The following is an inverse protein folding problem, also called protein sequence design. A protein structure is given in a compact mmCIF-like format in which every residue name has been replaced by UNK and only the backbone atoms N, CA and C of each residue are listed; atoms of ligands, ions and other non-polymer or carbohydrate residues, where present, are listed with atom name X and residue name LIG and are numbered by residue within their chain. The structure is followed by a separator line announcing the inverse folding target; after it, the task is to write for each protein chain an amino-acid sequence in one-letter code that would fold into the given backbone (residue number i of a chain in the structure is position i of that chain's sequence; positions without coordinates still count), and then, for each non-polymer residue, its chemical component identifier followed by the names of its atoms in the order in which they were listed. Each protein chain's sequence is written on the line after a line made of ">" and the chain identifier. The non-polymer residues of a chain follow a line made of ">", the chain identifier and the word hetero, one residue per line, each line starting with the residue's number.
data_IF_873986012844
#
_entry.id   IF_873986012844
#
_cell.length_a   1.000
_cell.length_b   1.000
_cell.length_c   1.000
_cell.angle_alpha   90.00
_cell.angle_beta   90.00
_cell.angle_gamma   90.00
#
_symmetry.space_group_name_H-M   'P 1'
#
loop_
_entity.id
_entity.type
_entity.pdbx_description
1 polymer ?
#
# COMPACT_ATOMS: atom_id res chain seq x y z
N UNK A 1 -13.21 -47.42 -29.83
CA UNK A 1 -11.74 -46.69 -30.09
C UNK A 1 -12.43 -45.27 -29.31
N UNK A 2 -11.81 -44.91 -27.86
CA UNK A 2 -12.04 -43.84 -27.62
C UNK A 2 -12.53 -42.66 -27.85
N UNK A 3 -13.41 -42.10 -28.27
CA UNK A 3 -13.93 -40.72 -28.86
C UNK A 3 -12.92 -39.29 -27.91
N UNK A 4 -11.75 -39.28 -28.46
CA UNK A 4 -10.89 -38.45 -27.95
C UNK A 4 -11.45 -36.93 -28.18
N UNK A 5 -12.36 -36.47 -28.87
CA UNK A 5 -13.53 -35.25 -28.37
C UNK A 5 -14.04 -35.26 -27.54
N UNK A 6 -14.75 -36.52 -26.80
CA UNK A 6 -15.33 -36.49 -25.72
C UNK A 6 -14.92 -35.96 -24.70
N UNK A 7 -13.41 -35.87 -24.35
CA UNK A 7 -12.42 -35.91 -23.17
C UNK A 7 -11.92 -34.75 -23.34
N UNK A 8 -11.74 -34.16 -24.88
CA UNK A 8 -11.20 -32.73 -24.77
C UNK A 8 -12.29 -31.75 -24.04
N UNK A 9 -13.46 -31.72 -25.00
CA UNK A 9 -14.78 -31.11 -24.54
C UNK A 9 -14.96 -30.85 -22.91
N UNK A 10 -14.52 -32.23 -22.39
CA UNK A 10 -14.64 -32.51 -21.27
C UNK A 10 -13.89 -31.38 -20.28
N UNK A 11 -12.40 -31.42 -20.61
CA UNK A 11 -11.47 -30.51 -20.12
C UNK A 11 -11.50 -29.42 -20.03
N UNK A 12 -12.36 -28.74 -21.13
CA UNK A 12 -12.64 -26.70 -21.48
C UNK A 12 -13.30 -26.95 -20.55
N UNK A 13 -14.10 -27.38 -19.85
CA UNK A 13 -15.52 -26.83 -19.01
C UNK A 13 -14.76 -26.57 -17.27
N UNK A 14 -13.88 -27.11 -17.30
CA UNK A 14 -13.17 -27.08 -15.94
C UNK A 14 -12.77 -25.70 -15.57
N UNK A 15 -11.93 -25.42 -16.86
CA UNK A 15 -11.35 -23.52 -16.48
C UNK A 15 -12.23 -22.31 -16.12
N UNK A 16 -13.72 -22.56 -16.25
CA UNK A 16 -14.79 -21.63 -15.84
C UNK A 16 -14.92 -21.53 -14.33
N UNK A 17 -14.36 -22.07 -13.97
CA UNK A 17 -14.52 -22.02 -11.75
C UNK A 17 -13.26 -21.93 -11.28
N UNK A 18 -12.78 -20.84 -11.69
CA UNK A 18 -11.57 -20.18 -10.90
C UNK A 18 -12.20 -19.16 -10.28
N UNK A 19 -12.88 -19.23 -8.82
CA UNK A 19 -13.39 -18.46 -8.15
C UNK A 19 -12.27 -17.19 -7.91
N UNK A 20 -12.98 -16.47 -8.57
CA UNK A 20 -12.55 -14.92 -7.87
C UNK A 20 -14.27 -14.25 -7.44
N UNK A 21 -13.77 -15.02 -6.15
CA UNK A 21 -14.95 -13.76 -5.03
C UNK A 21 -13.87 -12.58 -5.03
N UNK A 22 -14.72 -12.04 -5.70
CA UNK A 22 -14.29 -10.23 -5.94
C UNK A 22 -14.44 -10.09 -4.09
N UNK A 23 -14.37 -10.42 -3.25
CA UNK A 23 -14.14 -9.56 -1.82
C UNK A 23 -14.86 -8.18 -2.40
N UNK A 24 -15.81 -7.65 -1.81
CA UNK A 24 -16.79 -6.72 -2.07
C UNK A 24 -16.10 -5.57 -1.05
N UNK A 25 -14.58 -5.68 -1.32
CA UNK A 25 -13.69 -4.25 -0.33
C UNK A 25 -14.25 -3.10 -0.59
N UNK A 26 -15.69 -2.84 -0.87
CA UNK A 26 -16.16 -1.57 -0.86
C UNK A 26 -16.17 -0.33 0.12
N UNK A 27 -15.23 -0.26 0.52
CA UNK A 27 -14.25 0.50 1.75
C UNK A 27 -14.91 1.78 1.69
N UNK A 28 -15.81 1.81 2.31
CA UNK A 28 -16.78 3.16 2.89
C UNK A 28 -15.08 4.05 3.38
N UNK A 29 -15.12 5.26 3.61
CA UNK A 29 -14.10 6.16 3.35
C UNK A 29 -13.46 6.37 5.07
N UNK A 30 -13.81 5.32 5.57
CA UNK A 30 -13.03 5.02 7.39
C UNK A 30 -12.16 4.13 7.46
N UNK A 31 -12.19 2.92 6.74
CA UNK A 31 -11.15 1.37 6.53
C UNK A 31 -10.03 1.75 5.55
N UNK A 32 -10.27 2.51 5.00
CA UNK A 32 -8.99 3.27 3.86
C UNK A 32 -7.82 4.10 4.55
N UNK A 33 -8.20 4.76 5.64
CA UNK A 33 -6.93 5.26 6.19
C UNK A 33 -5.91 5.03 6.62
N UNK A 34 -4.48 5.12 6.87
CA UNK A 34 -3.83 4.72 7.58
C UNK A 34 -3.76 4.57 9.22
N UNK A 35 -3.80 3.68 10.03
CA UNK A 35 -4.08 4.22 11.58
C UNK A 35 -2.63 4.68 12.02
N UNK A 36 -2.41 5.05 13.46
CA UNK A 36 -1.80 5.89 13.37
C UNK A 36 -0.35 4.72 14.23
N UNK A 37 -1.54 3.21 14.86
CA UNK A 37 -0.66 2.13 15.11
C UNK A 37 0.29 1.28 13.51
N UNK A 38 -0.39 1.40 12.63
CA UNK A 38 -0.42 0.83 11.66
C UNK A 38 1.00 1.58 10.99
N UNK A 39 1.69 2.82 11.02
CA UNK A 39 2.60 4.01 10.60
C UNK A 39 3.34 3.45 12.02
N UNK A 40 3.68 3.55 13.06
CA UNK A 40 4.52 2.89 14.23
C UNK A 40 4.75 1.42 13.72
N UNK A 41 3.96 0.65 13.38
CA UNK A 41 4.71 -0.83 12.64
C UNK A 41 5.46 -0.38 11.38
N UNK A 42 4.93 0.20 10.45
CA UNK A 42 6.14 0.54 9.53
C UNK A 42 7.15 1.08 9.99
N UNK A 43 7.30 2.07 10.86
CA UNK A 43 8.94 2.67 11.07
C UNK A 43 9.49 1.67 11.60
N UNK A 44 9.23 0.75 12.48
CA UNK A 44 9.97 -0.36 12.84
C UNK A 44 10.88 -0.96 11.64
N UNK A 45 10.46 -0.84 10.32
CA UNK A 45 11.16 -1.56 9.51
C UNK A 45 12.22 -0.86 9.03
N UNK A 46 12.46 0.19 9.62
CA UNK A 46 13.57 1.38 8.90
C UNK A 46 13.64 1.70 7.51
N UNK A 47 15.11 1.32 6.98
CA UNK A 47 15.30 1.41 5.17
C UNK A 47 14.79 0.08 4.88
N UNK A 48 14.15 -0.76 5.23
CA UNK A 48 13.18 -2.12 4.68
C UNK A 48 12.43 -1.39 3.81
N UNK A 49 11.69 -0.08 4.38
CA UNK A 49 10.22 0.12 4.27
C UNK A 49 10.06 0.24 2.56
N UNK A 50 8.88 -0.64 1.54
CA UNK A 50 8.90 -0.38 0.20
C UNK A 50 8.00 0.44 0.07
N UNK A 51 7.84 0.23 -1.10
CA UNK A 51 6.25 1.43 -2.07
C UNK A 51 4.97 0.05 -1.73
N UNK A 52 5.38 -1.47 -1.52
CA UNK A 52 3.80 -2.49 -1.60
C UNK A 52 3.54 -2.17 0.04
N UNK A 53 4.58 -1.94 1.37
CA UNK A 53 4.40 -1.41 2.59
C UNK A 53 2.73 -0.67 2.43
N UNK A 54 2.60 -0.19 1.58
CA UNK A 54 1.47 0.61 1.38
C UNK A 54 0.50 0.62 0.38
N UNK A 55 0.55 -0.61 -0.13
CA UNK A 55 -0.46 -1.04 -1.40
C UNK A 55 -1.44 -1.80 -0.45
N UNK A 56 -2.85 -0.87 -0.75
CA UNK A 56 -4.08 -1.48 -0.35
C UNK A 56 -4.75 0.02 -0.09
N UNK A 57 -3.71 0.80 0.28
CA UNK A 57 -4.24 2.07 0.88
C UNK A 57 -4.15 3.61 -0.21
N UNK A 58 -5.04 3.88 -0.48
CA UNK A 58 -5.18 5.33 -1.58
C UNK A 58 -4.20 6.17 -0.90
N UNK A 59 -3.94 6.70 -2.30
CA UNK A 59 -3.13 7.72 -2.21
C UNK A 59 -3.32 9.19 -3.28
N UNK A 60 -3.17 10.14 -2.80
CA UNK A 60 -2.70 11.39 -3.58
C UNK A 60 -1.05 11.34 -4.41
N UNK A 61 -1.64 11.08 -5.98
CA UNK A 61 -0.31 11.19 -6.56
C UNK A 61 0.23 13.05 -6.66
N UNK A 62 1.09 13.36 -5.44
CA UNK A 62 1.40 15.14 -5.98
C UNK A 62 2.62 15.40 -6.65
N UNK A 63 3.33 14.71 -7.03
CA UNK A 63 4.52 14.59 -8.12
C UNK A 63 4.74 15.49 -8.87
N UNK A 64 5.74 15.65 -9.12
CA UNK A 64 5.83 16.28 -10.89
C UNK A 64 7.84 16.18 -10.80
N UNK A 65 7.75 14.64 -11.48
CA UNK A 65 8.97 14.60 -11.99
C UNK A 65 9.40 13.20 -11.53
N UNK A 66 8.88 13.44 -10.29
CA UNK A 66 9.44 12.00 -9.30
C UNK A 66 8.20 11.11 -8.77
N UNK A 67 8.01 10.07 -8.49
CA UNK A 67 7.10 9.87 -7.67
C UNK A 67 7.12 10.38 -6.14
N UNK A 68 5.79 10.38 -5.58
CA UNK A 68 5.58 11.07 -4.41
C UNK A 68 4.14 10.86 -3.88
N UNK A 69 4.01 9.91 -3.09
CA UNK A 69 2.62 9.27 -2.58
C UNK A 69 2.32 9.94 -1.51
N UNK A 70 1.16 10.96 -1.46
CA UNK A 70 0.60 11.27 0.07
C UNK A 70 -0.39 10.38 0.57
N UNK A 71 -0.06 9.84 1.49
CA UNK A 71 -1.44 8.80 2.16
C UNK A 71 -2.16 9.49 3.12
N UNK A 72 -3.75 9.42 3.38
CA UNK A 72 -4.13 9.97 4.73
C UNK A 72 -3.38 9.34 5.71
N UNK A 73 -3.32 9.66 6.69
CA UNK A 73 -3.38 9.09 8.31
C UNK A 73 -4.34 9.12 9.15
N UNK A 74 -4.72 8.86 10.54
CA UNK A 74 -5.42 9.35 11.24
C UNK A 74 -5.54 10.78 11.84
N UNK A 75 -5.84 11.79 12.50
CA UNK A 75 -6.04 12.47 13.12
C UNK A 75 -5.37 13.96 12.40
N UNK A 76 -5.77 13.71 10.99
CA UNK A 76 -4.96 15.08 9.75
C UNK A 76 -3.64 14.99 9.62
N UNK A 77 -2.96 13.60 9.95
CA UNK A 77 -1.69 13.41 9.67
C UNK A 77 -2.07 13.03 8.11
N UNK A 78 -0.40 12.93 7.52
CA UNK A 78 -0.45 12.18 6.17
C UNK A 78 1.49 11.26 6.29
N UNK A 79 1.44 10.51 5.49
CA UNK A 79 2.68 10.00 5.43
C UNK A 79 2.61 10.38 3.50
N UNK A 80 4.33 10.91 3.41
CA UNK A 80 4.97 11.08 2.12
C UNK A 80 6.13 10.03 1.70
N UNK A 81 5.64 9.25 0.90
CA UNK A 81 6.72 8.43 0.16
C UNK A 81 6.68 8.95 -1.46
N UNK A 82 8.27 9.04 -0.77
CA UNK A 82 8.91 9.78 -2.14
C UNK A 82 10.14 8.98 -2.84
N UNK A 83 10.21 9.06 -4.15
CA UNK A 83 11.54 8.40 -4.94
C UNK A 83 11.52 8.33 -6.42
N UNK A 84 12.90 8.01 -7.21
CA UNK A 84 12.68 8.39 -8.85
C UNK A 84 12.27 7.09 -9.39
N UNK A 85 11.81 6.21 -8.64
CA UNK A 85 11.93 4.76 -9.40
C UNK A 85 10.62 3.69 -8.86
N UNK A 86 9.63 3.37 -9.14
CA UNK A 86 8.78 2.45 -7.71
C UNK A 86 9.36 1.24 -7.84
N UNK A 87 10.71 0.30 -8.99
CA UNK A 87 11.42 -1.06 -8.89
C UNK A 87 12.09 -0.37 -7.82
N UNK A 88 12.75 0.41 -7.41
CA UNK A 88 13.20 0.89 -6.09
C UNK A 88 13.03 1.06 -5.27
N UNK A 89 13.51 0.90 -3.74
CA UNK A 89 13.14 1.87 -2.33
C UNK A 89 13.12 3.09 -2.45
N UNK A 90 12.12 3.59 -2.00
CA UNK A 90 11.63 4.98 -1.62
C UNK A 90 12.94 5.87 -1.22
N UNK A 91 13.36 7.00 -1.38
CA UNK A 91 14.45 7.43 -1.71
C UNK A 91 13.94 8.44 -0.15
N UNK A 92 12.92 8.41 0.44
CA UNK A 92 12.20 8.98 1.71
C UNK A 92 10.71 8.91 2.24
N UNK A 93 9.73 8.32 3.57
CA UNK A 93 9.09 8.40 4.36
C UNK A 93 8.85 9.14 5.14
N UNK A 94 8.34 9.71 5.14
CA UNK A 94 8.17 11.10 6.22
C UNK A 94 6.07 11.04 6.71
N UNK A 95 6.39 10.99 8.18
CA UNK A 95 5.01 10.86 8.77
C UNK A 95 5.13 12.85 8.72
N UNK A 96 4.09 13.10 8.43
CA UNK A 96 3.57 14.64 8.43
C UNK A 96 2.72 14.90 9.71
N UNK A 97 2.64 15.87 10.20
CA UNK A 97 1.80 16.36 11.27
C UNK A 97 0.49 17.73 10.76
N UNK A 98 -0.30 17.60 11.34
CA UNK A 98 -1.18 18.61 10.56
C UNK A 98 -0.69 20.21 10.58
N UNK A 99 0.46 20.38 11.34
CA UNK A 99 1.46 21.99 11.22
C UNK A 99 2.52 22.10 9.64
N UNK A 100 2.88 20.67 9.58
CA UNK A 100 3.55 20.27 8.14
C UNK A 100 4.80 19.67 8.92
N UNK A 101 5.24 19.63 9.91
CA UNK A 101 6.20 19.09 10.67
C UNK A 101 6.36 17.53 9.94
N UNK A 102 7.63 17.52 10.02
CA UNK A 102 7.85 15.90 8.66
C UNK A 102 8.94 15.30 10.19
N UNK A 103 8.80 13.95 9.90
CA UNK A 103 9.24 13.07 11.22
C UNK A 103 10.05 11.74 10.05
N UNK A 104 10.85 11.55 9.74
CA UNK A 104 11.14 10.26 8.82
C UNK A 104 11.09 8.61 9.68
N UNK A 105 10.34 8.47 9.07
CA UNK A 105 9.74 7.06 9.60
C UNK A 105 10.94 6.02 9.55
N UNK A 106 11.71 6.03 8.62
CA UNK A 106 12.74 5.08 8.40
C UNK A 106 14.21 5.06 9.52
N UNK A 107 14.43 6.38 10.08
CA UNK A 107 15.44 6.57 10.75
C UNK A 107 14.96 6.68 12.32
N UNK A 108 13.82 7.43 12.40
CA UNK A 108 13.28 8.39 13.90
C UNK A 108 12.87 7.10 15.13
N UNK A 109 13.39 6.84 16.21
CA UNK A 109 12.52 6.31 17.34
C UNK A 109 10.99 6.31 17.41
N UNK A 110 10.59 5.57 18.06
CA UNK A 110 9.50 5.70 18.63
C UNK A 110 9.53 5.93 19.67
N UNK A 111 10.30 7.47 19.76
CA UNK A 111 10.28 7.89 21.22
C UNK A 111 10.20 9.43 21.22
N UNK A 112 10.75 9.86 19.84
CA UNK A 112 10.67 11.09 19.59
C UNK A 112 9.14 11.93 18.66
N UNK A 113 8.57 10.88 18.67
CA UNK A 113 7.54 10.99 17.71
C UNK A 113 6.51 11.93 18.72
N UNK A 114 6.59 12.50 19.95
CA UNK A 114 6.26 13.75 20.66
C UNK A 114 5.58 14.42 19.62
N UNK A 115 4.87 14.46 18.48
CA UNK A 115 3.47 15.10 18.04
C UNK A 115 2.64 15.44 18.34
#
# INVERSE_FOLDING_TARGET
>A
MTNKHGIITLMLLVILSTFTACDSKQGSGEDTVLSMDKVRSLAQQGEDLAWTDFEGYPFEDVGSGLYIRKYAVEENYHVLVSGRSLDKAPDTVYLVNPTGEQIDLRHDDDEDWKL
#
